data_IF_672227309311
#
_entry.id   IF_672227309311
#
_cell.length_a   1.000
_cell.length_b   1.000
_cell.length_c   1.000
_cell.angle_alpha   90.00
_cell.angle_beta   90.00
_cell.angle_gamma   90.00
#
_symmetry.space_group_name_H-M   'P 1'
#
loop_
_entity.id
_entity.type
_entity.pdbx_description
1 polymer ?
#
# COMPACT_ATOMS: atom_id res chain seq x y z
N UNK A 1 -13.25 -16.58 8.08
CA UNK A 1 -11.47 -15.79 7.76
C UNK A 1 -11.43 -15.47 6.51
N UNK A 2 -12.12 -14.45 5.53
CA UNK A 2 -11.79 -14.53 4.29
C UNK A 2 -11.89 -13.29 3.56
N UNK A 3 -12.57 -11.88 4.01
CA UNK A 3 -12.58 -10.97 2.87
C UNK A 3 -12.06 -9.63 3.50
N UNK A 4 -12.41 -9.45 4.75
CA UNK A 4 -11.32 -8.18 5.28
C UNK A 4 -9.92 -8.69 5.28
N UNK A 5 -9.48 -9.43 5.76
CA UNK A 5 -7.69 -9.73 5.90
C UNK A 5 -7.35 -9.52 4.35
N UNK A 6 -8.02 -9.98 3.40
CA UNK A 6 -7.67 -9.58 1.85
C UNK A 6 -7.51 -8.07 1.33
N UNK A 7 -9.19 -7.50 1.57
CA UNK A 7 -8.89 -6.37 1.25
C UNK A 7 -7.52 -5.24 2.27
N UNK A 8 -7.23 -5.68 3.24
CA UNK A 8 -6.52 -4.60 4.38
C UNK A 8 -4.93 -5.14 3.86
N UNK A 9 -4.61 -5.82 2.96
CA UNK A 9 -3.45 -6.03 2.56
C UNK A 9 -3.18 -5.37 1.30
N UNK A 10 -4.57 -5.23 0.34
CA UNK A 10 -4.31 -4.69 -1.28
C UNK A 10 -4.52 -2.75 -0.71
N UNK A 11 -5.42 -2.88 0.16
CA UNK A 11 -5.26 -1.34 0.90
C UNK A 11 -3.50 -1.16 1.25
N UNK A 12 -3.07 -1.90 2.30
CA UNK A 12 -1.51 -1.89 3.03
C UNK A 12 -0.15 -1.05 1.42
N UNK A 13 -0.67 -2.13 0.73
CA UNK A 13 0.48 -1.86 -0.52
C UNK A 13 0.05 -1.07 -1.57
N UNK A 14 -1.04 -0.45 -1.60
CA UNK A 14 -1.42 0.77 -2.64
C UNK A 14 -0.86 2.22 -1.47
N UNK A 15 -1.14 1.99 -0.07
CA UNK A 15 -0.42 3.24 0.69
C UNK A 15 0.87 3.14 0.55
N UNK A 16 1.53 1.95 0.78
CA UNK A 16 3.18 2.12 0.75
C UNK A 16 3.67 2.46 -0.97
N UNK A 17 2.82 2.62 -1.74
CA UNK A 17 2.88 2.92 -3.59
C UNK A 17 2.50 4.32 -3.02
N UNK A 18 1.95 4.60 -2.73
CA UNK A 18 1.48 6.09 -2.27
C UNK A 18 2.31 7.44 -1.56
N UNK A 19 2.87 6.26 -0.70
CA UNK A 19 3.96 6.48 0.18
C UNK A 19 5.96 7.12 -0.68
N UNK A 20 5.95 6.51 -1.14
CA UNK A 20 7.08 6.65 -2.58
C UNK A 20 6.70 7.34 -3.57
N UNK A 21 5.45 7.69 -3.57
CA UNK A 21 5.16 8.96 -4.84
C UNK A 21 5.51 9.95 -3.17
N UNK A 22 5.49 10.43 -2.07
CA UNK A 22 6.01 11.36 -1.26
C UNK A 22 7.07 11.67 -1.18
N UNK A 23 7.93 10.35 -1.05
CA UNK A 23 9.31 10.51 -1.12
C UNK A 23 10.10 10.57 -2.01
N UNK A 24 9.47 10.23 -3.38
CA UNK A 24 10.25 11.14 -4.58
C UNK A 24 9.94 12.60 -5.08
N UNK A 25 9.17 12.68 -4.05
CA UNK A 25 8.92 14.45 -4.27
C UNK A 25 9.69 15.08 -3.02
N UNK A 26 9.87 14.51 -1.77
CA UNK A 26 10.51 14.75 -0.98
C UNK A 26 12.31 15.50 -1.35
N UNK A 27 12.59 14.26 -2.42
CA UNK A 27 13.52 13.76 -3.11
C UNK A 27 14.42 12.77 -2.27
N UNK A 28 13.81 12.39 -1.14
CA UNK A 28 14.46 11.29 -0.54
C UNK A 28 14.45 10.24 -1.37
N UNK A 29 15.49 9.56 -2.49
CA UNK A 29 15.75 8.27 -3.40
C UNK A 29 15.93 7.22 -2.53
N UNK A 30 16.67 7.36 -1.23
CA UNK A 30 17.03 6.10 -0.97
C UNK A 30 15.93 5.68 -0.11
N UNK A 31 15.31 6.57 1.04
CA UNK A 31 14.15 5.79 1.48
C UNK A 31 13.15 5.38 0.34
N UNK A 32 13.06 5.52 -0.79
CA UNK A 32 12.12 5.69 -1.62
C UNK A 32 12.59 3.99 -2.22
N UNK A 33 13.95 3.87 -2.71
CA UNK A 33 14.23 2.68 -3.05
C UNK A 33 14.04 1.31 -2.23
N UNK A 34 14.38 1.39 -0.93
CA UNK A 34 14.36 0.69 0.36
C UNK A 34 12.96 0.28 -0.27
N UNK A 35 11.95 1.23 0.39
CA UNK A 35 10.36 0.52 0.29
C UNK A 35 10.11 0.23 -1.07
N UNK A 36 10.58 0.18 -1.91
CA UNK A 36 10.37 -0.20 -3.51
C UNK A 36 10.56 -1.26 -3.30
N UNK A 37 11.67 -1.60 -2.64
CA UNK A 37 12.60 -3.43 -2.70
C UNK A 37 11.58 -4.11 -1.87
N UNK A 38 11.59 -3.41 -0.61
CA UNK A 38 10.66 -4.54 0.17
C UNK A 38 9.29 -4.43 -0.27
N UNK A 39 8.67 -3.71 -0.93
CA UNK A 39 7.78 -3.85 -2.02
C UNK A 39 7.54 -4.87 -2.67
N UNK A 40 8.40 -4.91 -4.01
CA UNK A 40 9.04 -6.48 -4.60
C UNK A 40 9.24 -7.93 -4.13
N UNK A 41 10.01 -7.93 -2.69
CA UNK A 41 10.34 -8.56 -2.20
C UNK A 41 8.57 -9.38 -1.09
N UNK A 42 7.98 -8.60 -0.93
CA UNK A 42 7.10 -9.11 -0.26
C UNK A 42 5.91 -9.30 -1.55
N UNK A 43 5.95 -8.88 -2.51
CA UNK A 43 5.16 -9.31 -3.50
C UNK A 43 5.94 -10.68 -4.41
N UNK A 44 6.95 -10.85 -4.75
CA UNK A 44 7.37 -11.84 -4.78
C UNK A 44 7.31 -13.08 -4.18
N UNK A 45 7.05 -13.10 -2.73
CA UNK A 45 6.48 -13.88 -2.15
C UNK A 45 5.11 -14.66 -1.71
N UNK A 46 4.18 -13.64 -2.11
CA UNK A 46 2.87 -13.32 -2.26
C UNK A 46 2.22 -12.61 -3.41
N UNK A 47 1.99 -12.71 -4.40
CA UNK A 47 1.87 -11.83 -5.61
C UNK A 47 0.17 -11.61 -5.20
N UNK A 48 -0.26 -10.63 -5.67
CA UNK A 48 -1.66 -10.19 -5.28
C UNK A 48 -2.23 -10.90 -6.41
N UNK A 49 -3.42 -10.88 -5.74
CA UNK A 49 -4.81 -11.89 -6.26
C UNK A 49 -5.37 -10.92 -6.99
N UNK A 50 -6.08 -11.17 -8.71
CA UNK A 50 -7.23 -10.55 -9.00
C UNK A 50 -8.44 -10.07 -7.95
N UNK A 51 -8.63 -8.51 -8.20
CA UNK A 51 -9.75 -8.34 -6.89
C UNK A 51 -9.07 -7.76 -5.71
N UNK A 52 -7.27 -8.05 -5.39
CA UNK A 52 -6.91 -7.64 -4.44
C UNK A 52 -6.14 -6.04 -4.37
N UNK A 53 -5.98 -5.57 -5.91
CA UNK A 53 -5.37 -4.27 -6.64
C UNK A 53 -6.13 -3.22 -6.10
N UNK A 54 -5.51 -2.69 -5.16
CA UNK A 54 -6.23 -1.36 -4.89
C UNK A 54 -5.02 -0.13 -5.96
N UNK A 55 -5.60 1.10 -5.95
CA UNK A 55 -4.63 1.72 -6.61
C UNK A 55 -3.91 2.76 -5.99
N UNK A 56 -3.07 3.48 -5.45
CA UNK A 56 -2.65 4.35 -4.76
C UNK A 56 -3.62 4.96 -3.81
N UNK A 57 -4.64 6.19 -4.88
CA UNK A 57 -5.05 6.75 -4.45
C UNK A 57 -6.44 6.57 -3.42
N UNK A 58 -7.62 5.07 -4.12
CA UNK A 58 -8.07 4.86 -3.59
C UNK A 58 -7.77 4.36 -2.46
N UNK A 59 -6.29 4.19 -1.98
CA UNK A 59 -6.04 3.41 -0.68
C UNK A 59 -5.79 4.48 0.38
N UNK A 60 -5.47 5.61 -0.13
CA UNK A 60 -5.17 6.71 0.54
C UNK A 60 -7.06 7.43 1.22
N UNK A 61 -7.92 6.82 -0.03
CA UNK A 61 -9.09 7.63 1.05
C UNK A 61 -9.30 6.76 1.61
N UNK A 62 -9.09 5.65 1.89
CA UNK A 62 -9.99 4.34 2.01
C UNK A 62 -9.44 4.90 3.63
N UNK A 63 -7.86 5.14 4.00
CA UNK A 63 -7.43 4.87 5.26
C UNK A 63 -7.67 6.04 5.76
N UNK A 64 -8.22 7.16 5.10
CA UNK A 64 -8.45 8.30 5.63
C UNK A 64 -9.93 8.69 5.70
N UNK A 65 -10.82 7.16 5.73
CA UNK A 65 -11.88 7.21 6.39
C UNK A 65 -11.97 7.13 8.15
N UNK A 66 -11.88 8.13 8.58
CA UNK A 66 -12.25 8.26 10.16
C UNK A 66 -12.83 6.61 10.26
N UNK A 67 -11.92 6.30 10.93
CA UNK A 67 -12.54 4.60 12.10
C UNK A 67 -13.02 5.09 13.08
N UNK A 68 -14.52 4.81 13.29
CA UNK A 68 -15.46 5.42 13.97
C UNK A 68 -14.97 6.18 14.87
N UNK A 69 -15.28 7.41 15.63
CA UNK A 69 -14.90 7.47 16.88
C UNK A 69 -15.81 7.05 17.65
N UNK A 70 -15.74 5.98 18.64
CA UNK A 70 -16.55 5.27 19.82
C UNK A 70 -15.57 6.16 20.97
#
# INVERSE_FOLDING_TARGET
>A
MGMADTNSRGIAIGLMRHAMVFLEKAEDWETAARLQHALDVALAARPLQPGEEVDPQSAALIAAIPLSSD
#
